data_IF_104078696813
#
_entry.id   IF_104078696813
#
_cell.length_a   1.000
_cell.length_b   1.000
_cell.length_c   1.000
_cell.angle_alpha   90.00
_cell.angle_beta   90.00
_cell.angle_gamma   90.00
#
_symmetry.space_group_name_H-M   'P 1'
#
loop_
_entity.id
_entity.type
_entity.pdbx_description
1 polymer ?
#
# COMPACT_ATOMS: atom_id res chain seq x y z
N UNK A 1 27.90 41.68 -12.20
CA UNK A 1 28.00 41.77 -10.57
C UNK A 1 28.06 40.85 -10.28
N UNK A 2 29.16 39.68 -9.91
CA UNK A 2 28.72 38.38 -9.17
C UNK A 2 28.71 38.37 -7.54
N UNK A 3 27.78 37.79 -7.09
CA UNK A 3 27.94 37.53 -5.72
C UNK A 3 28.22 35.78 -5.31
N UNK A 4 29.44 35.64 -4.88
CA UNK A 4 29.42 34.42 -4.60
C UNK A 4 28.73 33.91 -3.16
N UNK A 5 28.98 32.94 -2.91
CA UNK A 5 29.44 32.11 -1.57
C UNK A 5 28.79 30.73 -1.55
N UNK A 6 29.86 30.17 -1.92
CA UNK A 6 29.71 28.85 -1.15
C UNK A 6 29.59 27.95 0.50
N UNK A 7 29.08 27.09 0.43
CA UNK A 7 29.17 27.02 1.94
C UNK A 7 28.99 25.48 1.98
N UNK A 8 30.18 24.35 1.98
CA UNK A 8 30.30 23.03 2.47
C UNK A 8 30.00 23.08 4.08
N UNK A 9 29.35 22.22 4.43
CA UNK A 9 29.70 21.57 5.64
C UNK A 9 29.94 20.48 5.39
N UNK A 10 30.75 19.29 6.09
CA UNK A 10 31.15 17.67 6.41
C UNK A 10 31.31 17.74 7.79
N UNK A 11 30.10 16.73 8.40
CA UNK A 11 30.44 16.58 9.38
C UNK A 11 29.99 14.75 9.38
N UNK A 12 31.23 14.77 10.22
CA UNK A 12 31.88 13.54 10.30
C UNK A 12 31.90 12.89 11.85
N UNK A 13 31.22 11.75 12.19
CA UNK A 13 31.18 11.65 13.39
C UNK A 13 30.92 10.21 13.62
N UNK A 14 32.38 9.35 13.96
CA UNK A 14 32.57 7.81 14.80
C UNK A 14 32.70 7.81 15.56
N UNK A 15 31.32 6.66 16.49
CA UNK A 15 31.02 6.24 17.52
C UNK A 15 31.48 4.91 17.66
N UNK A 16 32.44 4.84 17.86
CA UNK A 16 32.43 2.50 18.16
C UNK A 16 32.46 2.42 19.27
N UNK A 17 32.86 1.27 19.84
CA UNK A 17 32.34 0.26 20.96
C UNK A 17 31.32 0.35 21.30
N UNK A 18 30.71 -1.48 21.88
CA UNK A 18 31.58 -2.46 22.69
C UNK A 18 30.55 -3.90 22.03
N UNK A 19 31.08 -4.82 21.94
CA UNK A 19 30.25 -6.16 21.84
C UNK A 19 30.80 -6.83 22.73
N UNK A 20 30.19 -7.30 24.06
CA UNK A 20 30.85 -8.56 24.78
C UNK A 20 29.68 -8.92 26.01
N UNK A 21 28.72 -9.88 25.62
CA UNK A 21 28.45 -11.01 26.40
C UNK A 21 28.10 -12.17 26.36
N UNK A 22 28.54 -12.96 26.97
CA UNK A 22 28.49 -14.44 27.74
C UNK A 22 26.94 -15.26 26.64
N UNK A 23 27.49 -16.48 26.63
CA UNK A 23 27.00 -17.87 26.49
C UNK A 23 25.64 -17.62 26.96
N UNK A 24 24.73 -18.94 26.52
CA UNK A 24 24.02 -19.30 27.01
C UNK A 24 23.67 -20.89 26.15
N UNK A 25 23.45 -22.01 26.66
CA UNK A 25 22.67 -23.10 26.47
C UNK A 25 22.53 -24.21 27.98
N UNK A 26 21.89 -25.21 27.52
CA UNK A 26 20.28 -25.22 26.85
C UNK A 26 19.60 -25.53 27.53
N UNK A 27 17.81 -25.49 27.02
CA UNK A 27 16.98 -26.77 27.33
C UNK A 27 16.45 -26.82 28.58
N UNK A 28 14.76 -26.22 28.41
CA UNK A 28 13.60 -27.00 29.56
C UNK A 28 12.24 -26.46 28.24
N UNK A 29 11.90 -27.54 27.19
CA UNK A 29 10.59 -27.44 27.58
C UNK A 29 9.33 -27.14 28.18
N UNK A 30 8.65 -26.72 27.34
CA UNK A 30 7.06 -26.08 27.48
C UNK A 30 6.13 -26.01 26.69
N UNK A 31 5.73 -26.86 26.09
CA UNK A 31 4.55 -26.92 24.82
C UNK A 31 3.30 -26.38 25.45
N UNK A 32 3.32 -25.03 25.12
CA UNK A 32 1.42 -24.70 24.91
C UNK A 32 2.08 -22.67 24.81
N UNK A 33 1.43 -22.54 23.02
CA UNK A 33 0.70 -21.51 22.31
C UNK A 33 1.57 -21.00 22.04
N UNK A 34 1.55 -20.88 20.41
CA UNK A 34 1.73 -19.68 19.69
C UNK A 34 2.75 -18.79 19.58
N UNK A 35 4.02 -18.50 18.49
CA UNK A 35 4.12 -17.60 17.86
C UNK A 35 4.62 -17.91 16.52
N UNK A 36 4.73 -16.62 15.36
CA UNK A 36 4.10 -16.06 14.47
C UNK A 36 3.98 -16.15 13.35
N UNK A 37 3.14 -15.76 11.98
CA UNK A 37 3.06 -14.43 11.46
C UNK A 37 2.12 -14.51 10.44
N UNK A 38 1.40 -14.07 10.73
CA UNK A 38 -0.21 -14.12 9.89
C UNK A 38 0.95 -12.95 8.79
N UNK A 39 1.64 -14.20 7.44
CA UNK A 39 2.30 -13.56 5.87
C UNK A 39 1.27 -13.84 5.52
N UNK A 40 -0.20 -13.42 5.19
CA UNK A 40 -0.41 -13.33 3.78
C UNK A 40 -1.21 -12.40 3.65
N UNK A 41 0.00 -11.12 2.77
CA UNK A 41 -0.71 -10.08 2.03
C UNK A 41 -1.46 -8.75 3.14
N UNK A 42 -0.72 -8.80 4.38
CA UNK A 42 -1.20 -6.98 4.28
C UNK A 42 -0.54 -6.58 3.61
N UNK A 43 -0.88 -6.35 2.45
CA UNK A 43 -1.18 -5.10 1.21
C UNK A 43 -1.13 -3.73 1.58
N UNK A 44 0.01 -3.05 1.91
CA UNK A 44 -0.78 -1.57 2.44
C UNK A 44 -1.84 -0.79 1.40
N UNK A 45 -2.87 -0.88 1.98
CA UNK A 45 -4.15 -0.53 1.87
C UNK A 45 -4.04 0.65 2.57
N UNK A 46 -4.20 1.81 1.56
CA UNK A 46 -4.10 3.41 1.75
C UNK A 46 -5.39 3.73 2.59
N UNK A 47 -6.91 3.12 1.53
CA UNK A 47 -7.55 3.28 1.89
C UNK A 47 -9.01 2.59 1.77
N UNK A 48 -10.32 2.59 1.99
CA UNK A 48 -11.98 1.29 1.63
C UNK A 48 -12.67 2.36 1.33
N UNK A 49 -12.82 3.09 0.24
CA UNK A 49 -13.44 3.33 -0.80
C UNK A 49 -14.57 2.38 -1.48
N UNK A 50 -16.05 3.27 -1.60
CA UNK A 50 -17.31 2.39 -2.14
C UNK A 50 -17.01 2.77 -3.33
N UNK A 51 -17.30 1.90 -4.02
CA UNK A 51 -17.53 1.97 -5.42
C UNK A 51 -18.53 3.00 -5.74
N UNK A 52 -19.35 3.19 -5.35
CA UNK A 52 -20.41 4.45 -5.74
C UNK A 52 -19.78 6.12 -5.80
N UNK A 53 -18.76 6.03 -4.72
CA UNK A 53 -18.05 7.27 -4.86
C UNK A 53 -16.82 7.19 -5.89
N UNK A 54 -16.51 6.14 -6.65
CA UNK A 54 -15.44 5.97 -7.68
C UNK A 54 -16.62 6.25 -9.03
N UNK A 55 -15.69 6.91 -10.10
CA UNK A 55 -16.42 7.63 -11.18
C UNK A 55 -15.90 5.93 -12.43
N UNK A 56 -17.62 5.59 -13.05
CA UNK A 56 -17.11 4.80 -13.93
C UNK A 56 -17.39 5.27 -15.47
N UNK A 57 -16.55 5.00 -16.05
CA UNK A 57 -15.69 4.79 -17.38
C UNK A 57 -16.67 3.90 -18.23
N UNK A 58 -17.61 4.12 -18.96
CA UNK A 58 -17.83 2.98 -19.96
C UNK A 58 -17.35 3.17 -20.86
N UNK A 59 -16.59 3.55 -21.49
CA UNK A 59 -15.90 3.00 -22.77
C UNK A 59 -14.33 2.33 -22.66
N UNK A 60 -14.03 2.30 -21.42
CA UNK A 60 -12.59 1.75 -20.73
C UNK A 60 -13.14 0.26 -19.81
N UNK A 61 -14.67 0.48 -19.23
CA UNK A 61 -15.17 -0.47 -18.22
C UNK A 61 -13.53 -0.73 -17.22
N UNK A 62 -13.69 0.69 -16.40
CA UNK A 62 -12.51 1.00 -15.67
C UNK A 62 -13.67 2.16 -14.42
N UNK A 63 -13.21 1.75 -13.10
CA UNK A 63 -13.58 2.39 -11.97
C UNK A 63 -12.14 3.47 -11.94
N UNK A 64 -12.55 4.89 -11.48
CA UNK A 64 -11.39 5.94 -11.03
C UNK A 64 -11.71 6.69 -10.15
N UNK A 65 -10.85 6.75 -9.16
CA UNK A 65 -10.72 7.86 -8.26
C UNK A 65 -9.82 8.62 -8.01
N UNK A 66 -10.02 10.21 -7.86
CA UNK A 66 -8.83 11.04 -7.17
C UNK A 66 -7.83 10.64 -6.25
N UNK A 67 -6.59 10.20 -6.94
CA UNK A 67 -5.52 9.83 -6.05
C UNK A 67 -5.33 10.89 -5.14
N UNK A 68 -4.92 11.65 -4.15
CA UNK A 68 -3.69 12.87 -3.29
C UNK A 68 -2.24 12.68 -4.16
N UNK A 69 -1.67 12.23 -4.76
CA UNK A 69 -0.50 12.19 -5.37
C UNK A 69 -0.54 12.90 -6.83
N UNK A 70 -1.77 13.34 -6.85
CA UNK A 70 -2.40 13.83 -8.26
C UNK A 70 -2.62 13.14 -9.60
N UNK A 71 -2.54 11.78 -9.57
CA UNK A 71 -3.33 10.97 -10.55
C UNK A 71 -4.45 10.25 -10.09
N UNK A 72 -4.83 9.15 -10.30
CA UNK A 72 -6.20 8.20 -10.62
C UNK A 72 -5.80 7.23 -10.11
N UNK A 73 -6.50 6.54 -8.93
CA UNK A 73 -6.62 5.06 -9.11
C UNK A 73 -7.40 4.62 -10.14
N UNK A 74 -6.97 3.26 -10.74
CA UNK A 74 -7.95 2.54 -11.88
C UNK A 74 -8.40 1.13 -11.17
N UNK A 75 -9.40 0.50 -11.48
CA UNK A 75 -9.78 -0.63 -11.43
C UNK A 75 -10.85 -1.55 -12.92
N UNK A 76 -10.41 -1.94 -13.15
CA UNK A 76 -11.41 -2.78 -14.33
C UNK A 76 -12.46 -3.44 -13.59
N UNK A 77 -13.69 -2.60 -14.14
CA UNK A 77 -15.30 -4.15 -13.62
C UNK A 77 -14.96 -5.47 -13.87
N UNK A 78 -14.43 -5.67 -14.64
CA UNK A 78 -13.99 -7.28 -14.94
C UNK A 78 -13.27 -7.91 -13.60
N UNK A 79 -12.24 -7.20 -13.17
CA UNK A 79 -11.54 -7.55 -12.04
C UNK A 79 -12.54 -7.73 -10.89
N UNK A 80 -13.19 -6.65 -10.28
CA UNK A 80 -14.23 -6.44 -9.50
C UNK A 80 -15.01 -7.74 -9.71
N UNK A 81 -15.60 -8.07 -10.75
CA UNK A 81 -16.61 -9.64 -11.33
C UNK A 81 -15.48 -11.15 -10.72
N UNK A 82 -14.67 -10.54 -10.75
CA UNK A 82 -13.93 -11.84 -10.35
C UNK A 82 -13.57 -11.96 -9.15
N UNK A 83 -13.74 -10.34 -8.32
CA UNK A 83 -13.46 -10.49 -6.77
C UNK A 83 -12.06 -9.83 -6.17
N UNK A 84 -12.00 -9.30 -7.16
CA UNK A 84 -10.36 -8.43 -7.04
C UNK A 84 -10.76 -7.05 -6.59
N UNK A 85 -10.75 -6.68 -5.36
CA UNK A 85 -11.01 -5.16 -5.36
C UNK A 85 -9.63 -4.56 -4.96
N UNK A 86 -8.72 -4.43 -5.88
CA UNK A 86 -7.82 -3.96 -5.07
C UNK A 86 -7.60 -2.39 -6.30
N UNK A 87 -7.84 -1.34 -5.95
CA UNK A 87 -7.13 -0.43 -7.21
C UNK A 87 -6.00 -0.13 -7.47
N UNK A 88 -5.18 0.17 -7.80
CA UNK A 88 -3.80 0.70 -8.00
C UNK A 88 -3.66 1.77 -8.81
N UNK A 89 -2.49 3.08 -8.06
CA UNK A 89 -2.50 3.90 -9.05
C UNK A 89 -0.93 4.43 -9.86
N UNK A 90 -0.87 4.27 -10.98
CA UNK A 90 0.15 4.24 -12.08
C UNK A 90 1.08 5.39 -11.12
N UNK A 91 0.53 6.53 -10.61
CA UNK A 91 1.47 7.80 -10.52
C UNK A 91 1.99 7.22 -9.28
N UNK A 92 1.57 6.64 -8.17
CA UNK A 92 2.05 7.13 -6.61
C UNK A 92 2.58 5.09 -6.44
N UNK A 93 2.26 4.01 -6.67
CA UNK A 93 2.16 2.63 -6.53
C UNK A 93 1.34 2.08 -5.19
N UNK A 94 0.68 3.51 -4.99
CA UNK A 94 -0.64 3.05 -3.94
C UNK A 94 -1.61 2.08 -4.30
N UNK A 95 -2.27 1.43 -3.25
CA UNK A 95 -3.39 0.50 -3.28
C UNK A 95 -4.78 1.06 -2.57
N UNK A 96 -6.08 1.12 -2.99
CA UNK A 96 -6.80 1.01 -2.25
C UNK A 96 -7.99 0.07 -2.59
N UNK A 97 -8.68 -0.32 -1.55
CA UNK A 97 -9.95 -1.28 -1.39
C UNK A 97 -11.12 -0.71 -1.85
N UNK A 98 -11.46 -1.17 -3.07
CA UNK A 98 -12.81 -1.12 -3.51
C UNK A 98 -14.07 -1.93 -3.03
N UNK A 99 -14.73 -1.58 -1.76
CA UNK A 99 -16.46 -2.06 -1.45
C UNK A 99 -17.19 -2.08 -2.37
N UNK A 100 -17.17 -3.32 -3.07
CA UNK A 100 -18.34 -3.15 -3.66
C UNK A 100 -19.82 -4.30 -3.82
N UNK A 101 -20.88 -4.29 -4.17
CA UNK A 101 -21.96 -5.07 -4.12
C UNK A 101 -22.23 -5.99 -5.15
N UNK A 102 -22.53 -6.77 -5.33
CA UNK A 102 -22.64 -7.53 -6.99
C UNK A 102 -24.06 -6.89 -7.25
N UNK A 103 -24.75 -6.01 -6.75
CA UNK A 103 -25.92 -5.57 -7.14
C UNK A 103 -25.76 -3.85 -7.44
N UNK A 104 -24.16 -3.27 -7.52
CA UNK A 104 -24.13 -2.08 -7.95
C UNK A 104 -22.73 -2.50 -9.51
N UNK A 105 -22.59 -3.52 -9.67
CA UNK A 105 -21.68 -3.76 -10.62
C UNK A 105 -22.82 -4.30 -11.86
N UNK A 106 -23.81 -4.67 -12.06
CA UNK A 106 -24.96 -4.72 -12.63
C UNK A 106 -25.74 -3.59 -12.91
N UNK A 107 -25.59 -2.71 -12.35
CA UNK A 107 -26.65 -1.40 -12.37
C UNK A 107 -26.04 -0.68 -13.25
N UNK A 108 -24.85 -0.18 -13.00
CA UNK A 108 -23.75 0.95 -14.07
C UNK A 108 -23.58 0.19 -15.53
N UNK A 109 -23.43 -1.09 -15.78
CA UNK A 109 -23.50 -1.51 -17.52
C UNK A 109 -24.43 -1.74 -18.09
N UNK A 110 -26.09 -1.03 -18.00
CA UNK A 110 -27.05 -0.53 -18.76
C UNK A 110 -27.58 0.68 -18.70
N UNK A 111 -26.72 1.70 -18.21
CA UNK A 111 -26.71 3.61 -18.09
C UNK A 111 -26.01 3.65 -19.45
#
# INVERSE_FOLDING_TARGET
MASTTTQTQTQTSTSTTTLTATSPSPEASDSKAAPPTQQDEELDIYDEIEIEDMTFDKTLQLYHYPCPCGDRFEIHIDSLRDGEDIAVCPGCSLMIRVIFDQEDLREKEDG
#
